data_IF_057142135185
#
_entry.id   IF_057142135185
#
_cell.length_a   1.000
_cell.length_b   1.000
_cell.length_c   1.000
_cell.angle_alpha   90.00
_cell.angle_beta   90.00
_cell.angle_gamma   90.00
#
_symmetry.space_group_name_H-M   'P 1'
#
loop_
_entity.id
_entity.type
_entity.pdbx_description
1 polymer ?
#
# COMPACT_ATOMS: atom_id res chain seq x y z
N UNK A 1 -22.53 17.57 38.39
CA UNK A 1 -22.72 18.05 37.12
C UNK A 1 -22.24 19.32 36.78
N UNK A 2 -21.66 19.57 35.60
CA UNK A 2 -20.34 20.74 34.89
C UNK A 2 -21.33 21.09 33.57
N UNK A 3 -21.95 22.11 33.72
CA UNK A 3 -22.63 23.06 32.49
C UNK A 3 -21.35 24.12 31.49
N UNK A 4 -21.53 24.33 30.63
CA UNK A 4 -21.32 25.31 29.54
C UNK A 4 -22.37 25.87 28.96
N UNK A 5 -22.20 27.45 29.19
CA UNK A 5 -22.60 28.42 28.44
C UNK A 5 -22.44 29.16 27.76
N UNK A 6 -22.62 29.49 26.16
CA UNK A 6 -21.63 30.87 25.67
C UNK A 6 -23.00 31.96 25.95
N UNK A 7 -22.37 33.11 26.29
CA UNK A 7 -23.01 34.12 26.18
C UNK A 7 -22.10 35.63 25.93
N UNK A 8 -22.88 36.34 25.56
CA UNK A 8 -22.70 37.65 24.81
C UNK A 8 -22.54 38.50 26.27
N UNK A 9 -21.51 39.12 26.32
CA UNK A 9 -21.50 40.88 27.48
C UNK A 9 -21.15 41.84 26.28
N UNK A 10 -22.07 42.55 26.25
CA UNK A 10 -21.97 44.12 25.99
C UNK A 10 -20.98 44.88 26.41
N UNK A 11 -20.49 46.13 25.64
CA UNK A 11 -19.35 46.88 25.90
C UNK A 11 -20.53 48.21 26.79
N UNK A 12 -19.55 48.50 27.92
CA UNK A 12 -20.00 49.85 28.44
C UNK A 12 -19.83 50.66 27.96
N UNK A 13 -19.38 51.00 26.72
CA UNK A 13 -19.19 52.10 25.89
C UNK A 13 -20.22 51.63 24.42
N UNK A 14 -21.31 52.54 24.28
CA UNK A 14 -22.03 52.95 23.56
C UNK A 14 -21.20 52.53 21.85
N UNK A 15 -21.71 51.58 20.63
CA UNK A 15 -21.30 51.49 19.21
C UNK A 15 -19.69 51.09 19.46
N UNK A 16 -18.95 50.39 20.68
CA UNK A 16 -18.21 49.19 20.78
C UNK A 16 -18.32 48.25 21.22
N UNK A 17 -17.55 46.88 19.90
CA UNK A 17 -18.37 45.62 19.94
C UNK A 17 -17.81 45.09 21.48
N UNK A 18 -18.83 44.23 21.75
CA UNK A 18 -18.51 43.57 23.44
C UNK A 18 -17.75 42.17 23.04
N UNK A 19 -17.70 41.20 24.03
CA UNK A 19 -17.09 40.42 24.11
C UNK A 19 -18.11 39.20 24.48
N UNK A 20 -17.71 37.98 23.60
CA UNK A 20 -18.39 36.87 23.87
C UNK A 20 -17.46 35.61 25.33
N UNK A 21 -18.05 35.35 26.12
CA UNK A 21 -17.58 34.64 27.20
C UNK A 21 -18.18 33.39 27.24
N UNK A 22 -17.41 32.47 28.04
CA UNK A 22 -17.75 31.06 28.16
C UNK A 22 -17.98 31.14 29.93
N UNK A 23 -19.46 30.63 30.52
CA UNK A 23 -19.95 30.33 31.57
C UNK A 23 -19.73 29.29 31.87
N UNK A 24 -18.71 28.57 33.04
CA UNK A 24 -18.75 27.09 33.40
C UNK A 24 -19.22 26.95 34.77
N UNK A 25 -20.44 26.30 35.10
CA UNK A 25 -21.28 25.75 36.24
C UNK A 25 -20.39 24.72 36.55
N UNK A 26 -19.85 24.49 38.02
CA UNK A 26 -19.56 23.49 38.56
C UNK A 26 -20.43 23.38 39.69
N UNK A 27 -20.82 22.36 40.66
CA UNK A 27 -21.40 22.26 41.96
C UNK A 27 -21.85 23.67 42.17
N UNK A 28 -22.54 24.90 41.47
CA UNK A 28 -22.73 25.76 42.03
C UNK A 28 -21.78 26.99 42.61
N UNK A 29 -20.76 26.60 41.60
CA UNK A 29 -19.38 27.42 41.32
C UNK A 29 -19.63 27.84 40.23
N UNK A 30 -19.76 29.35 39.73
CA UNK A 30 -19.41 29.65 38.28
C UNK A 30 -18.02 30.39 37.59
N UNK A 31 -17.82 30.74 36.79
CA UNK A 31 -16.46 30.88 36.65
C UNK A 31 -16.98 31.22 34.93
N UNK A 32 -16.01 32.54 34.61
CA UNK A 32 -16.20 33.29 33.62
C UNK A 32 -14.69 33.09 32.57
N UNK A 33 -14.82 32.59 32.02
CA UNK A 33 -13.90 32.91 30.66
C UNK A 33 -14.16 33.68 29.36
N UNK A 34 -13.12 34.70 29.24
CA UNK A 34 -13.20 35.61 27.86
C UNK A 34 -12.56 34.50 26.39
N UNK A 35 -13.83 34.56 25.57
CA UNK A 35 -13.38 33.95 24.47
C UNK A 35 -12.25 34.56 23.71
N UNK A 36 -12.04 35.79 23.78
CA UNK A 36 -11.15 36.92 22.46
C UNK A 36 -12.12 37.12 21.58
N UNK A 37 -13.41 36.90 21.49
CA UNK A 37 -14.20 37.15 20.68
C UNK A 37 -15.01 38.49 20.71
N UNK A 38 -14.61 39.60 20.00
CA UNK A 38 -15.51 40.54 19.93
C UNK A 38 -16.55 40.64 18.57
N UNK A 39 -17.62 40.77 18.77
CA UNK A 39 -19.06 41.03 17.89
C UNK A 39 -19.89 42.42 18.45
N UNK A 40 -20.60 43.08 17.47
CA UNK A 40 -21.28 43.93 18.21
C UNK A 40 -22.99 42.93 18.60
N UNK A 41 -23.58 44.10 19.13
CA UNK A 41 -24.99 43.63 19.87
C UNK A 41 -25.81 42.82 18.86
N UNK A 42 -26.13 43.45 18.11
CA UNK A 42 -26.61 43.13 16.75
C UNK A 42 -26.37 42.00 16.17
N UNK A 43 -25.23 41.58 16.30
CA UNK A 43 -24.45 40.13 15.71
C UNK A 43 -24.54 38.92 16.55
N UNK A 44 -25.79 39.12 17.87
CA UNK A 44 -25.74 38.13 18.81
C UNK A 44 -26.91 37.04 18.87
N UNK A 45 -27.79 36.12 18.92
CA UNK A 45 -28.99 35.68 18.41
C UNK A 45 -28.42 35.00 20.07
N UNK A 46 -29.06 35.37 21.00
CA UNK A 46 -29.17 34.58 22.27
C UNK A 46 -29.56 33.64 22.18
N UNK A 47 -31.01 33.04 20.85
CA UNK A 47 -31.18 32.11 21.04
C UNK A 47 -30.87 30.64 21.14
N UNK A 48 -30.06 30.96 19.91
CA UNK A 48 -28.60 29.99 19.08
C UNK A 48 -27.39 29.95 20.28
N UNK A 49 -27.21 31.39 20.95
CA UNK A 49 -26.27 31.35 21.54
C UNK A 49 -24.72 31.65 19.85
N UNK A 50 -25.35 31.67 18.96
CA UNK A 50 -24.16 31.38 18.10
C UNK A 50 -24.49 33.45 17.10
N UNK A 51 -23.17 33.29 16.87
CA UNK A 51 -23.20 35.35 15.99
C UNK A 51 -23.40 35.03 14.58
N UNK A 52 -24.44 35.99 14.41
CA UNK A 52 -25.02 36.18 13.07
C UNK A 52 -24.22 37.19 12.15
N UNK A 53 -24.47 37.04 10.87
CA UNK A 53 -23.84 38.43 10.21
C UNK A 53 -24.68 39.31 10.05
N UNK A 54 -25.37 40.67 10.49
CA UNK A 54 -25.88 41.72 9.94
C UNK A 54 -25.92 42.33 8.76
N UNK A 55 -24.31 42.83 8.65
CA UNK A 55 -22.92 43.08 7.54
C UNK A 55 -22.63 42.18 6.56
N UNK A 56 -22.83 42.23 5.07
CA UNK A 56 -22.34 41.28 4.11
C UNK A 56 -20.35 40.96 4.25
N UNK A 57 -20.16 42.49 4.74
CA UNK A 57 -18.66 42.72 4.82
C UNK A 57 -17.53 41.96 5.98
N UNK A 58 -18.99 41.29 7.13
CA UNK A 58 -18.36 40.91 8.22
C UNK A 58 -18.68 38.81 8.18
N UNK A 59 -19.13 39.04 7.65
CA UNK A 59 -20.18 37.24 7.05
C UNK A 59 -18.80 36.67 7.11
N UNK A 60 -17.26 36.82 6.78
CA UNK A 60 -16.17 35.74 6.71
C UNK A 60 -15.99 35.67 8.39
N UNK A 61 -16.08 37.20 8.82
CA UNK A 61 -15.29 37.35 10.10
C UNK A 61 -16.44 36.40 11.60
N UNK A 62 -17.55 36.74 11.03
CA UNK A 62 -18.64 35.62 12.22
C UNK A 62 -18.72 34.39 11.97
N UNK A 63 -18.54 33.85 10.64
CA UNK A 63 -18.04 32.43 10.37
C UNK A 63 -16.52 31.77 11.15
N UNK A 64 -15.69 32.48 11.08
CA UNK A 64 -14.37 32.33 11.46
C UNK A 64 -14.77 31.97 13.29
N UNK A 65 -15.49 33.42 13.90
CA UNK A 65 -16.01 33.16 15.16
C UNK A 65 -16.64 31.80 15.93
N UNK A 66 -17.73 31.66 14.93
CA UNK A 66 -18.48 30.72 15.21
C UNK A 66 -18.05 29.64 15.13
N UNK A 67 -16.62 29.16 14.27
CA UNK A 67 -16.49 28.28 13.93
C UNK A 67 -14.94 27.82 15.89
N UNK A 68 -14.55 28.88 16.05
CA UNK A 68 -13.52 28.88 17.33
C UNK A 68 -14.76 28.60 18.32
N UNK A 69 -15.84 29.34 18.68
CA UNK A 69 -16.61 29.14 19.05
C UNK A 69 -17.41 27.34 19.95
N UNK A 70 -17.34 26.92 18.81
CA UNK A 70 -17.59 25.25 18.34
C UNK A 70 -16.54 24.64 18.82
N UNK A 71 -15.22 25.18 18.53
CA UNK A 71 -13.95 24.34 18.86
C UNK A 71 -13.38 24.34 19.95
N UNK A 72 -14.04 25.55 20.98
CA UNK A 72 -13.70 26.10 22.27
C UNK A 72 -14.76 25.34 22.92
N UNK A 73 -16.33 25.41 23.19
CA UNK A 73 -17.26 24.22 23.36
C UNK A 73 -17.00 23.15 23.67
N UNK A 74 -16.48 22.69 22.08
CA UNK A 74 -15.76 20.85 22.19
C UNK A 74 -14.49 20.46 23.68
N UNK A 75 -13.96 21.23 23.24
CA UNK A 75 -12.49 21.42 24.10
C UNK A 75 -13.00 21.28 25.40
N UNK A 76 -14.23 22.68 25.99
CA UNK A 76 -14.49 22.52 27.40
C UNK A 76 -15.18 21.22 27.74
N UNK A 77 -15.89 20.34 26.77
CA UNK A 77 -16.73 19.04 27.27
C UNK A 77 -15.64 18.27 27.25
N UNK A 78 -14.94 17.83 26.24
CA UNK A 78 -13.62 16.97 26.45
C UNK A 78 -13.09 16.75 27.70
N UNK A 79 -12.57 17.80 28.11
CA UNK A 79 -12.24 18.50 29.30
C UNK A 79 -13.09 18.05 30.72
N UNK A 80 -14.51 18.41 30.35
CA UNK A 80 -15.73 17.98 31.42
C UNK A 80 -15.15 16.47 31.40
N UNK A 81 -15.37 15.69 30.70
CA UNK A 81 -15.71 14.34 30.36
C UNK A 81 -14.44 13.53 30.95
N UNK A 82 -13.38 14.51 30.61
CA UNK A 82 -11.85 13.59 31.11
C UNK A 82 -11.67 13.92 32.92
N UNK A 83 -12.13 14.87 33.17
CA UNK A 83 -12.30 14.95 34.75
C UNK A 83 -13.69 14.46 35.58
N UNK A 84 -14.36 13.98 34.96
CA UNK A 84 -15.51 12.99 35.48
C UNK A 84 -15.00 11.43 35.84
N UNK A 85 -13.86 10.82 35.72
CA UNK A 85 -13.66 9.98 36.74
C UNK A 85 -12.88 10.24 37.84
N UNK A 86 -12.88 11.83 38.40
CA UNK A 86 -11.89 11.88 39.08
C UNK A 86 -12.91 13.00 39.97
N UNK A 87 -14.14 12.78 40.70
CA UNK A 87 -14.83 14.25 41.10
C UNK A 87 -14.18 14.91 41.94
N UNK A 88 -12.75 14.71 42.57
CA UNK A 88 -12.50 16.04 43.35
C UNK A 88 -11.36 16.89 42.55
N UNK A 89 -10.93 16.70 41.03
CA UNK A 89 -10.96 16.89 40.30
C UNK A 89 -11.92 18.28 39.76
N UNK A 90 -12.81 17.75 39.85
CA UNK A 90 -13.99 17.92 38.83
C UNK A 90 -14.58 19.63 39.39
N UNK A 91 -13.80 20.64 38.89
CA UNK A 91 -14.45 21.77 40.35
C UNK A 91 -14.16 23.21 38.76
N UNK A 92 -14.90 23.90 38.85
CA UNK A 92 -15.28 25.10 37.54
C UNK A 92 -13.81 25.52 37.87
N UNK A 93 -13.05 25.68 38.28
CA UNK A 93 -11.77 26.34 38.60
C UNK A 93 -10.79 25.50 38.03
N UNK A 94 -10.76 24.13 38.11
CA UNK A 94 -10.39 23.02 37.35
C UNK A 94 -10.62 22.82 35.90
N UNK A 95 -11.20 23.10 35.71
CA UNK A 95 -11.93 23.28 33.89
C UNK A 95 -11.06 24.30 33.27
N UNK A 96 -11.22 25.34 34.04
CA UNK A 96 -10.95 26.78 33.91
C UNK A 96 -9.63 26.94 33.63
N UNK A 97 -8.42 26.43 34.26
CA UNK A 97 -7.04 26.62 34.26
C UNK A 97 -6.83 25.07 33.00
N UNK A 98 -7.38 23.98 32.87
CA UNK A 98 -6.71 22.90 31.88
C UNK A 98 -7.25 23.55 30.87
N UNK A 99 -8.49 24.36 30.65
CA UNK A 99 -8.59 25.19 29.34
C UNK A 99 -7.90 25.88 28.88
N UNK A 100 -7.46 26.62 30.29
CA UNK A 100 -5.95 28.07 29.99
C UNK A 100 -4.89 27.40 29.77
N UNK A 101 -4.62 26.46 29.54
CA UNK A 101 -3.39 25.50 29.84
C UNK A 101 -3.40 25.22 28.00
N UNK A 102 -2.00 25.95 27.28
CA UNK A 102 -1.97 25.46 25.75
C UNK A 102 -2.75 23.94 25.48
N UNK A 103 -3.36 23.56 24.30
CA UNK A 103 -3.45 22.50 24.10
C UNK A 103 -2.27 21.69 23.67
N UNK A 104 -1.41 20.91 24.30
CA UNK A 104 -0.41 19.94 23.73
C UNK A 104 -0.58 19.72 22.49
N UNK A 105 0.43 20.04 21.17
CA UNK A 105 0.37 19.88 20.07
C UNK A 105 -0.21 18.49 19.96
N UNK A 106 -0.91 18.23 18.66
CA UNK A 106 -1.25 16.77 18.07
C UNK A 106 -0.25 16.21 17.73
N UNK A 107 0.41 14.40 18.77
CA UNK A 107 1.65 13.90 18.05
C UNK A 107 1.07 13.03 17.03
N UNK A 108 2.25 12.80 16.19
CA UNK A 108 2.40 12.02 14.63
C UNK A 108 2.52 10.28 15.07
N UNK A 109 3.13 10.54 15.98
CA UNK A 109 3.00 8.60 16.31
C UNK A 109 1.98 8.17 17.12
N UNK A 110 1.81 9.13 18.14
CA UNK A 110 0.34 8.57 19.03
C UNK A 110 -0.62 8.42 18.27
N UNK A 111 -0.89 9.46 16.86
CA UNK A 111 -2.09 9.45 16.10
C UNK A 111 -2.07 8.29 15.56
N UNK A 112 -1.16 8.03 14.61
CA UNK A 112 -0.88 6.97 13.85
C UNK A 112 -1.04 5.72 14.93
N UNK A 113 -0.77 5.59 16.11
CA UNK A 113 -1.05 4.16 17.00
C UNK A 113 -2.74 4.44 16.70
N UNK A 114 -2.97 5.57 17.25
CA UNK A 114 -4.45 5.45 17.22
C UNK A 114 -5.36 5.12 15.87
N UNK A 115 -4.89 5.52 14.84
CA UNK A 115 -5.33 4.77 13.51
C UNK A 115 -4.81 3.30 13.37
N UNK A 116 -3.96 2.92 13.55
CA UNK A 116 -3.63 1.14 14.12
C UNK A 116 -4.96 0.53 14.65
N UNK A 117 -5.22 1.12 15.62
CA UNK A 117 -6.41 0.45 16.66
C UNK A 117 -7.35 0.38 16.09
N UNK A 118 -7.91 1.60 15.61
CA UNK A 118 -9.10 1.51 15.00
C UNK A 118 -9.34 0.61 13.19
N UNK A 119 -7.76 0.45 12.84
CA UNK A 119 -7.89 -0.56 11.98
C UNK A 119 -7.96 -2.13 12.26
N UNK A 120 -7.26 -2.32 13.60
CA UNK A 120 -7.86 -3.75 14.47
C UNK A 120 -9.03 -3.70 14.79
N UNK A 121 -9.80 -2.99 15.02
CA UNK A 121 -11.36 -3.27 15.82
C UNK A 121 -11.89 -3.39 14.54
N UNK A 122 -11.36 -2.64 13.04
CA UNK A 122 -12.12 -3.21 12.22
C UNK A 122 -11.79 -4.33 11.49
N UNK A 123 -10.86 -5.49 11.69
CA UNK A 123 -10.54 -6.46 11.22
C UNK A 123 -9.68 -6.23 10.17
N UNK A 124 -8.96 -5.69 10.21
CA UNK A 124 -8.21 -5.01 8.81
C UNK A 124 -6.81 -5.45 8.63
N UNK A 125 -6.35 -6.67 9.74
CA UNK A 125 -4.91 -7.50 10.15
C UNK A 125 -4.17 -7.11 9.23
N UNK A 126 -4.14 -7.13 7.60
CA UNK A 126 -2.95 -6.66 6.65
C UNK A 126 -2.31 -5.22 6.99
N UNK A 127 -3.75 -4.04 7.18
CA UNK A 127 -3.58 -2.94 6.99
C UNK A 127 -2.91 -2.53 8.34
N UNK A 128 -2.91 -3.56 9.52
CA UNK A 128 -2.54 -3.39 10.93
C UNK A 128 -0.95 -3.70 10.44
N UNK A 129 -0.69 -4.63 10.45
CA UNK A 129 0.95 -5.40 9.98
C UNK A 129 1.49 -3.90 9.33
N UNK A 130 1.33 -3.44 8.02
CA UNK A 130 1.82 -2.84 6.81
C UNK A 130 1.89 -1.38 7.54
N UNK A 131 1.13 -0.61 8.67
CA UNK A 131 0.98 0.57 9.45
C UNK A 131 2.08 -0.01 10.53
N UNK A 132 2.05 -0.85 10.99
CA UNK A 132 2.70 -0.77 12.41
C UNK A 132 4.54 -1.12 11.74
N UNK A 133 4.54 -1.95 11.10
CA UNK A 133 6.35 -1.60 10.28
C UNK A 133 6.35 -0.08 10.29
N UNK A 134 5.74 0.16 9.26
CA UNK A 134 5.74 1.71 8.36
C UNK A 134 6.28 2.66 9.98
N UNK A 135 5.48 2.41 11.17
CA UNK A 135 5.63 2.91 12.71
C UNK A 135 6.76 2.92 12.80
N UNK A 136 7.28 1.80 12.96
CA UNK A 136 8.42 1.15 13.55
C UNK A 136 9.89 1.77 13.24
N UNK A 137 9.56 1.76 11.81
CA UNK A 137 10.58 2.57 11.00
C UNK A 137 10.79 3.90 11.01
N UNK A 138 9.74 4.73 11.32
CA UNK A 138 9.85 6.07 11.55
C UNK A 138 10.10 6.23 12.77
N UNK A 139 9.41 5.65 13.65
CA UNK A 139 9.98 5.91 15.24
C UNK A 139 11.43 5.71 15.24
N UNK A 140 11.82 4.34 14.83
CA UNK A 140 13.64 4.17 14.56
C UNK A 140 14.52 5.70 14.10
N UNK A 141 14.06 6.33 12.95
CA UNK A 141 14.26 7.66 12.13
C UNK A 141 14.13 8.61 13.52
N UNK A 142 13.48 8.79 13.96
CA UNK A 142 13.00 9.77 15.19
C UNK A 142 13.94 9.46 17.12
N UNK A 143 14.62 8.08 16.37
CA UNK A 143 14.93 7.62 17.88
C UNK A 143 13.87 7.78 19.23
N UNK A 144 12.81 7.24 18.69
CA UNK A 144 11.53 7.22 19.70
C UNK A 144 10.95 8.52 19.75
N UNK A 145 11.68 9.65 19.55
CA UNK A 145 11.02 10.91 19.86
C UNK A 145 9.61 10.99 18.90
N UNK A 146 8.66 11.22 19.31
CA UNK A 146 7.25 11.75 19.00
C UNK A 146 7.55 13.20 18.03
N UNK A 147 6.84 13.81 17.22
CA UNK A 147 6.93 14.54 16.46
C UNK A 147 5.21 15.58 16.50
N UNK A 148 5.22 16.60 16.67
CA UNK A 148 3.48 17.57 16.45
C UNK A 148 3.35 17.36 14.99
N UNK A 149 2.43 16.77 14.63
CA UNK A 149 2.02 16.62 13.08
C UNK A 149 2.04 17.81 12.29
N UNK A 150 2.27 18.82 12.97
CA UNK A 150 2.08 20.38 12.20
C UNK A 150 3.82 20.92 11.72
N UNK A 151 4.75 19.76 12.11
CA UNK A 151 6.02 19.63 12.04
C UNK A 151 6.72 18.82 10.89
N UNK A 152 5.22 17.93 10.15
CA UNK A 152 5.89 17.03 9.33
C UNK A 152 5.96 17.96 8.24
N UNK A 153 6.83 18.07 7.66
CA UNK A 153 7.23 18.74 6.50
C UNK A 153 8.08 18.17 5.65
N UNK A 154 8.45 19.13 4.57
CA UNK A 154 8.97 17.94 3.10
C UNK A 154 10.14 18.01 3.89
N UNK A 155 11.06 18.58 4.03
CA UNK A 155 12.37 18.63 4.78
C UNK A 155 12.84 17.18 5.48
N UNK A 156 11.68 17.22 6.44
CA UNK A 156 11.75 15.91 7.58
C UNK A 156 11.73 14.71 6.63
N UNK A 157 10.84 14.54 6.05
CA UNK A 157 10.51 13.25 4.66
C UNK A 157 11.49 13.39 4.11
N UNK A 158 12.43 14.06 3.62
CA UNK A 158 13.34 14.15 2.22
C UNK A 158 14.78 13.27 3.22
N UNK A 159 14.96 13.82 4.63
CA UNK A 159 15.84 13.29 5.65
C UNK A 159 15.15 11.83 5.78
N UNK A 160 13.90 11.25 6.03
CA UNK A 160 13.99 9.94 6.36
C UNK A 160 13.75 9.30 5.70
N UNK A 161 13.54 9.94 4.05
CA UNK A 161 14.15 9.09 2.81
C UNK A 161 16.05 8.90 2.35
N UNK A 162 16.28 9.53 2.92
CA UNK A 162 17.59 9.75 2.80
C UNK A 162 17.98 8.45 4.21
N UNK A 163 17.74 8.40 5.09
CA UNK A 163 17.89 7.73 5.82
C UNK A 163 17.61 6.43 5.70
N UNK A 164 16.64 5.76 5.16
CA UNK A 164 15.81 4.51 4.47
C UNK A 164 17.08 4.28 2.97
N UNK A 165 17.83 4.88 2.33
CA UNK A 165 18.69 4.90 1.47
C UNK A 165 20.36 4.53 2.22
N UNK A 166 19.92 5.48 3.01
CA UNK A 166 21.61 4.96 3.83
C UNK A 166 21.79 3.52 4.66
N UNK A 167 20.42 2.98 4.93
CA UNK A 167 20.05 1.39 5.53
C UNK A 167 19.41 0.85 3.95
N UNK A 168 20.41 0.93 2.82
CA UNK A 168 20.07 -0.09 1.75
C UNK A 168 18.28 -0.38 1.29
N UNK A 169 17.18 0.31 2.14
CA UNK A 169 16.32 0.02 1.86
C UNK A 169 15.68 -0.19 0.27
N UNK A 170 14.98 -0.96 -0.17
CA UNK A 170 14.40 -0.85 -1.85
C UNK A 170 13.70 0.09 -2.02
N UNK A 171 13.65 1.38 -3.32
CA UNK A 171 13.21 2.43 -3.36
C UNK A 171 11.87 1.92 -3.34
N UNK A 172 10.99 0.38 -3.28
CA UNK A 172 9.43 0.07 -3.51
C UNK A 172 9.39 -0.07 -2.09
N UNK A 173 10.45 -0.16 -1.17
CA UNK A 173 10.19 -0.05 0.54
C UNK A 173 9.80 1.04 0.75
N UNK A 174 10.57 2.24 0.36
CA UNK A 174 10.71 3.45 0.53
C UNK A 174 9.31 4.53 0.06
N UNK A 175 9.00 3.80 -1.04
CA UNK A 175 7.45 4.25 -1.65
C UNK A 175 6.26 3.36 -0.66
N UNK A 176 6.05 2.25 -0.11
CA UNK A 176 5.46 1.62 0.68
C UNK A 176 5.48 2.88 2.02
N UNK A 177 7.07 2.91 2.50
CA UNK A 177 6.60 3.94 3.93
C UNK A 177 5.97 4.79 3.75
N UNK A 178 6.82 5.65 2.59
CA UNK A 178 6.03 6.91 2.39
C UNK A 178 4.65 7.48 1.88
N UNK A 179 3.82 6.30 1.67
CA UNK A 179 2.52 6.23 0.82
C UNK A 179 1.80 6.28 2.33
N UNK A 180 2.20 5.11 3.28
CA UNK A 180 1.16 4.99 3.88
C UNK A 180 1.39 6.12 5.44
N UNK A 181 2.67 7.04 5.77
CA UNK A 181 2.70 8.14 6.28
C UNK A 181 1.66 9.53 5.83
N UNK A 182 1.86 9.35 4.36
CA UNK A 182 0.72 10.03 3.47
C UNK A 182 -0.66 9.77 4.05
N UNK A 183 -0.29 8.45 3.93
CA UNK A 183 -2.53 8.64 4.11
C UNK A 183 -2.67 9.03 5.58
N UNK A 184 -1.65 8.65 6.98
CA UNK A 184 -2.20 9.00 8.27
C UNK A 184 -1.94 10.45 7.91
N UNK A 185 -0.66 11.50 7.44
CA UNK A 185 -0.99 12.35 7.27
C UNK A 185 -2.66 13.23 7.21
N UNK A 186 -2.58 12.87 5.99
CA UNK A 186 -3.99 13.14 5.03
C UNK A 186 -5.04 13.16 5.76
N UNK A 187 -5.42 11.86 6.99
CA UNK A 187 -6.15 11.62 8.05
C UNK A 187 -6.28 12.70 8.96
N UNK A 188 -5.25 13.04 9.59
CA UNK A 188 -4.67 13.61 10.67
C UNK A 188 -5.52 15.48 9.85
N UNK A 189 -4.90 15.98 9.03
CA UNK A 189 -5.62 16.67 8.15
C UNK A 189 -6.94 17.09 7.68
N UNK A 190 -7.68 15.83 7.55
CA UNK A 190 -9.42 15.59 7.16
C UNK A 190 -9.97 15.90 8.34
N UNK A 191 -8.90 15.57 9.43
CA UNK A 191 -9.75 16.01 11.19
C UNK A 191 -9.37 17.50 11.95
N UNK A 192 -8.84 17.74 11.20
CA UNK A 192 -8.28 19.50 11.17
C UNK A 192 -7.41 19.47 12.40
N UNK A 193 -6.49 18.54 12.66
CA UNK A 193 -5.36 18.33 13.49
C UNK A 193 -4.40 19.78 12.90
N UNK A 194 -4.27 19.54 11.61
CA UNK A 194 -3.06 20.04 11.29
C UNK A 194 -3.69 20.78 9.61
N UNK A 195 -3.40 21.92 8.99
CA UNK A 195 -3.59 22.15 7.73
C UNK A 195 -3.20 21.44 6.91
N UNK A 196 -3.52 21.29 5.33
CA UNK A 196 -3.08 20.21 4.34
C UNK A 196 -2.51 21.43 3.35
N UNK A 197 -0.22 20.68 3.78
CA UNK A 197 0.40 21.20 3.52
C UNK A 197 1.08 21.04 2.29
N UNK A 198 0.57 19.61 2.02
CA UNK A 198 1.27 18.64 1.05
C UNK A 198 2.58 18.10 1.11
N UNK A 199 3.32 17.86 2.49
CA UNK A 199 4.59 17.99 2.99
C UNK A 199 5.49 16.55 2.05
N UNK A 200 4.06 15.37 1.46
CA UNK A 200 4.88 14.24 0.50
C UNK A 200 4.47 14.72 -0.96
N UNK A 201 4.51 15.70 -1.72
CA UNK A 201 4.72 16.29 -2.88
C UNK A 201 6.18 15.92 -3.46
N UNK A 202 7.51 15.97 -2.92
CA UNK A 202 8.91 15.35 -3.58
C UNK A 202 9.20 14.33 -2.98
N UNK A 203 8.67 13.59 -2.00
CA UNK A 203 9.52 12.15 -1.77
C UNK A 203 8.69 11.34 -2.97
N UNK A 204 9.86 9.88 -2.55
CA UNK A 204 9.24 8.98 -3.20
C UNK A 204 8.13 8.43 -3.14
N UNK A 205 6.90 8.36 -3.78
CA UNK A 205 5.66 7.35 -3.90
C UNK A 205 5.24 6.55 -4.81
N UNK A 206 6.40 6.50 -6.03
CA UNK A 206 6.24 5.89 -7.01
C UNK A 206 6.32 3.57 -6.92
N UNK A 207 5.94 3.26 -8.20
CA UNK A 207 6.83 1.80 -8.09
C UNK A 207 7.23 1.50 -9.10
N UNK A 208 8.93 1.13 -8.36
CA UNK A 208 9.88 0.97 -9.42
C UNK A 208 9.33 -0.54 -9.94
N UNK A 209 10.23 -0.58 -10.97
CA UNK A 209 10.03 -1.95 -12.30
C UNK A 209 11.21 -2.71 -10.99
N UNK A 210 10.68 -4.43 -10.80
CA UNK A 210 11.01 -5.43 -10.08
C UNK A 210 11.32 -6.24 -10.98
N UNK A 211 12.77 -6.68 -11.16
CA UNK A 211 12.67 -8.19 -11.92
C UNK A 211 12.08 -9.11 -11.93
N UNK A 212 11.58 -9.45 -13.16
CA UNK A 212 10.80 -11.37 -12.99
C UNK A 212 11.28 -12.05 -13.01
N UNK A 213 10.97 -12.62 -12.04
CA UNK A 213 11.68 -14.25 -11.54
C UNK A 213 11.20 -15.72 -12.11
N UNK A 214 10.81 -15.31 -13.63
CA UNK A 214 10.36 -16.69 -14.04
C UNK A 214 11.47 -17.51 -14.21
N UNK A 215 10.85 -18.73 -14.15
CA UNK A 215 11.30 -20.01 -14.69
C UNK A 215 11.18 -20.79 -16.23
N UNK A 216 11.99 -20.98 -16.33
CA UNK A 216 12.07 -21.86 -17.74
C UNK A 216 11.09 -23.35 -17.52
N UNK A 217 10.62 -23.70 -18.08
CA UNK A 217 9.50 -25.17 -18.10
C UNK A 217 10.76 -26.19 -18.04
N UNK A 218 11.83 -26.23 -18.86
CA UNK A 218 12.96 -27.06 -18.19
C UNK A 218 13.29 -27.21 -16.87
N UNK A 219 13.62 -26.32 -16.04
CA UNK A 219 13.40 -26.43 -14.45
C UNK A 219 12.47 -26.97 -13.77
N UNK A 220 11.29 -26.12 -14.33
CA UNK A 220 10.08 -26.92 -13.42
C UNK A 220 9.70 -28.35 -13.61
N UNK A 221 10.47 -29.17 -14.71
CA UNK A 221 10.32 -30.09 -14.88
C UNK A 221 11.40 -30.78 -14.10
N UNK A 222 12.54 -30.71 -13.74
CA UNK A 222 13.94 -30.88 -12.58
C UNK A 222 13.53 -30.76 -11.73
N UNK A 223 12.44 -29.80 -11.06
CA UNK A 223 12.19 -29.55 -9.96
C UNK A 223 10.96 -30.69 -9.59
N UNK A 224 9.71 -30.83 -10.49
CA UNK A 224 8.86 -31.75 -10.33
C UNK A 224 9.52 -33.15 -9.93
N UNK A 225 10.82 -33.82 -10.99
CA UNK A 225 11.77 -35.25 -10.95
C UNK A 225 12.65 -35.09 -10.27
N UNK A 226 12.86 -34.22 -9.41
CA UNK A 226 13.57 -34.22 -8.11
C UNK A 226 13.54 -35.03 -7.17
N UNK A 227 14.57 -36.08 -6.55
CA UNK A 227 14.53 -37.10 -5.74
C UNK A 227 14.46 -36.63 -4.70
N UNK A 228 13.39 -36.13 -3.83
CA UNK A 228 13.40 -36.00 -2.35
C UNK A 228 12.60 -36.72 -1.33
N UNK A 229 12.52 -38.27 -1.14
CA UNK A 229 12.03 -39.03 -0.66
C UNK A 229 12.60 -39.23 0.37
N UNK A 230 13.91 -39.19 0.30
CA UNK A 230 14.58 -38.87 1.80
C UNK A 230 14.60 -37.41 2.57
N UNK A 231 13.74 -36.56 2.15
CA UNK A 231 14.07 -35.12 2.45
C UNK A 231 12.52 -34.76 2.83
N UNK A 232 11.37 -35.35 3.33
CA UNK A 232 10.46 -34.77 3.41
C UNK A 232 9.68 -33.53 3.36
N UNK A 233 10.18 -32.42 3.90
CA UNK A 233 9.79 -31.35 4.16
C UNK A 233 10.38 -30.63 2.75
N UNK A 234 11.57 -30.87 1.85
CA UNK A 234 11.89 -30.13 0.63
C UNK A 234 10.89 -30.89 0.02
N UNK A 235 9.97 -32.29 0.07
CA UNK A 235 9.19 -33.09 -0.57
C UNK A 235 8.04 -31.86 -0.56
N UNK A 236 7.88 -31.77 0.31
CA UNK A 236 6.45 -30.79 0.84
C UNK A 236 6.84 -29.66 0.22
N UNK A 237 8.09 -28.62 -0.25
CA UNK A 237 8.05 -27.65 -0.15
C UNK A 237 8.08 -27.33 -1.65
N UNK A 238 8.68 -28.59 -2.50
CA UNK A 238 8.37 -29.05 -4.09
C UNK A 238 6.95 -29.13 -4.49
N UNK A 239 6.40 -29.61 -3.61
CA UNK A 239 4.76 -30.37 -4.03
C UNK A 239 3.83 -28.96 -3.83
N UNK A 240 3.76 -27.74 -2.73
CA UNK A 240 3.28 -26.66 -2.62
C UNK A 240 3.45 -26.18 -4.37
N UNK A 241 5.32 -25.85 -4.56
CA UNK A 241 5.21 -25.03 -5.48
C UNK A 241 4.48 -25.96 -6.84
N UNK A 242 4.64 -27.13 -6.71
CA UNK A 242 4.24 -27.93 -8.32
C UNK A 242 2.29 -27.63 -7.93
N UNK A 243 1.87 -27.76 -7.10
CA UNK A 243 0.79 -27.34 -6.87
C UNK A 243 0.26 -25.91 -7.00
N UNK A 244 0.45 -24.79 -7.07
CA UNK A 244 0.68 -23.75 -7.67
C UNK A 244 0.86 -23.45 -8.39
N UNK A 245 1.88 -23.89 -9.49
CA UNK A 245 1.95 -24.10 -10.96
C UNK A 245 0.72 -24.45 -11.53
N UNK A 246 0.38 -25.65 -11.38
CA UNK A 246 -0.79 -26.36 -11.77
C UNK A 246 -2.12 -25.80 -11.36
N UNK A 247 -2.35 -25.21 -10.34
CA UNK A 247 -3.33 -24.18 -10.00
C UNK A 247 -3.26 -22.70 -10.60
N UNK A 248 -2.30 -22.76 -11.93
CA UNK A 248 -2.01 -21.14 -12.78
C UNK A 248 -1.78 -20.49 -11.98
N UNK A 249 -0.37 -20.25 -11.43
CA UNK A 249 0.23 -19.74 -10.20
C UNK A 249 -0.66 -19.60 -9.28
N UNK A 250 -1.31 -19.84 -8.36
CA UNK A 250 -2.53 -19.68 -7.29
C UNK A 250 -1.51 -19.07 -6.02
N UNK A 251 -1.58 -18.21 -5.54
CA UNK A 251 -1.25 -17.14 -4.32
C UNK A 251 -1.19 -18.71 -2.90
N UNK A 252 0.22 -18.64 -2.39
CA UNK A 252 0.08 -19.76 -1.58
C UNK A 252 -0.75 -19.34 -0.07
N UNK A 253 -1.37 -17.85 -0.18
CA UNK A 253 -2.19 -17.45 0.61
C UNK A 253 -3.83 -18.38 0.59
N UNK A 254 -3.88 -17.77 -0.74
CA UNK A 254 -5.37 -18.98 -1.57
C UNK A 254 -5.23 -20.38 -1.22
N UNK A 255 -4.02 -21.11 -1.92
CA UNK A 255 -3.82 -22.22 -1.01
C UNK A 255 -3.68 -22.88 0.09
N UNK A 256 -3.43 -22.43 1.30
CA UNK A 256 -3.40 -22.09 2.30
C UNK A 256 -4.92 -22.44 3.22
N UNK A 257 -5.80 -21.63 2.56
CA UNK A 257 -7.08 -21.60 3.03
C UNK A 257 -7.96 -21.96 2.27
N UNK A 258 -7.86 -22.95 1.16
CA UNK A 258 -8.68 -23.67 0.36
C UNK A 258 -9.17 -24.83 1.12
N UNK A 259 -10.88 -25.10 0.98
CA UNK A 259 -11.44 -25.95 1.37
C UNK A 259 -11.75 -27.11 0.53
N UNK A 260 -11.96 -28.71 1.61
CA UNK A 260 -12.27 -29.92 0.49
C UNK A 260 -13.38 -29.97 -0.11
N UNK A 261 -14.41 -28.52 0.52
CA UNK A 261 -16.07 -28.59 -0.03
C UNK A 261 -15.97 -27.30 -1.09
N UNK A 262 -14.55 -26.60 -1.29
CA UNK A 262 -14.20 -25.67 -2.19
C UNK A 262 -13.36 -26.69 -4.25
N UNK A 263 -13.51 -27.89 -3.44
CA UNK A 263 -13.47 -29.04 -4.76
C UNK A 263 -14.89 -29.59 -5.06
N UNK A 264 -15.67 -29.64 -6.10
CA UNK A 264 -16.90 -29.88 -6.51
C UNK A 264 -17.05 -30.91 -7.80
N UNK A 265 -17.44 -31.63 -8.04
CA UNK A 265 -17.91 -32.37 -9.65
C UNK A 265 -16.10 -31.60 -10.07
N UNK A 266 -15.40 -32.23 -10.20
CA UNK A 266 -13.95 -31.68 -10.73
C UNK A 266 -13.43 -30.68 -11.36
N UNK A 267 -13.81 -29.15 -10.30
CA UNK A 267 -13.63 -28.17 -10.51
C UNK A 267 -13.33 -27.58 -9.43
N UNK A 268 -12.06 -26.87 -9.12
CA UNK A 268 -11.89 -26.24 -7.59
C UNK A 268 -11.93 -25.22 -7.89
N UNK A 269 -13.23 -24.30 -6.88
CA UNK A 269 -13.69 -23.10 -7.28
C UNK A 269 -12.98 -22.31 -6.05
N UNK A 270 -12.64 -20.96 -5.95
CA UNK A 270 -12.13 -20.26 -4.65
C UNK A 270 -12.38 -19.05 -5.21
N UNK A 271 -12.08 -18.47 -3.97
CA UNK A 271 -11.95 -16.55 -4.01
C UNK A 271 -10.74 -16.12 -3.32
N UNK A 272 -10.13 -15.43 -4.69
CA UNK A 272 -8.95 -14.39 -4.76
C UNK A 272 -8.67 -13.56 -2.93
N UNK A 273 -8.00 -13.90 -2.04
CA UNK A 273 -8.11 -13.15 -0.97
C UNK A 273 -7.61 -11.77 -0.82
N UNK A 274 -6.82 -11.41 -2.52
CA UNK A 274 -6.15 -10.10 -2.80
C UNK A 274 -7.05 -9.57 -3.28
N UNK A 275 -8.07 -9.65 -4.26
CA UNK A 275 -9.19 -9.62 -5.40
C UNK A 275 -9.94 -9.51 -4.86
N UNK A 276 -10.68 -10.82 -3.84
CA UNK A 276 -12.37 -10.97 -4.21
C UNK A 276 -12.52 -11.99 -5.84
N UNK A 277 -11.67 -11.90 -6.37
CA UNK A 277 -12.26 -12.58 -7.55
C UNK A 277 -12.75 -13.68 -7.62
N UNK A 278 -13.36 -14.74 -7.84
CA UNK A 278 -13.58 -15.89 -8.06
C UNK A 278 -13.34 -16.66 -9.57
N UNK A 279 -12.57 -17.79 -8.83
CA UNK A 279 -12.14 -18.49 -10.31
C UNK A 279 -12.18 -19.34 -9.88
N UNK A 280 -12.49 -20.66 -11.09
CA UNK A 280 -12.60 -21.81 -11.50
C UNK A 280 -11.19 -22.56 -12.34
N UNK A 281 -10.91 -23.79 -11.64
CA UNK A 281 -9.62 -24.00 -11.62
C UNK A 281 -9.92 -25.64 -12.47
N UNK A 282 -10.49 -26.53 -13.39
CA UNK A 282 -10.52 -27.90 -13.32
C UNK A 282 -9.20 -28.72 -12.93
N UNK A 283 -9.86 -29.43 -12.33
CA UNK A 283 -9.12 -30.59 -11.44
C UNK A 283 -8.20 -31.62 -12.28
N UNK A 284 -7.41 -31.55 -12.24
CA UNK A 284 -6.01 -32.48 -13.15
C UNK A 284 -5.72 -33.64 -12.24
N UNK A 285 -5.37 -34.89 -12.70
CA UNK A 285 -4.62 -35.82 -12.02
C UNK A 285 -3.47 -35.61 -10.90
N UNK A 286 -2.33 -34.44 -11.45
CA UNK A 286 -1.54 -34.29 -10.92
C UNK A 286 -1.83 -33.24 -9.67
N UNK A 287 -2.77 -32.52 -9.61
CA UNK A 287 -3.30 -31.97 -8.63
C UNK A 287 -3.42 -32.98 -7.36
N UNK A 288 -4.58 -34.25 -7.79
CA UNK A 288 -4.77 -34.79 -6.81
C UNK A 288 -3.73 -36.14 -6.32
N UNK A 289 -2.45 -36.27 -6.91
CA UNK A 289 -1.50 -37.25 -6.69
C UNK A 289 -0.90 -36.26 -6.03
N UNK A 290 -0.35 -34.74 -5.69
CA UNK A 290 -0.39 -34.25 -4.72
C UNK A 290 -1.11 -34.24 -3.24
N UNK A 291 -2.47 -34.25 -3.48
CA UNK A 291 -3.68 -34.28 -2.50
C UNK A 291 -3.13 -35.68 -1.74
N UNK A 292 -3.52 -36.72 -2.51
CA UNK A 292 -3.11 -38.02 -1.82
C UNK A 292 -1.76 -38.46 -1.35
N UNK A 293 -0.97 -37.79 -0.86
CA UNK A 293 0.53 -37.85 -0.66
C UNK A 293 0.30 -37.50 1.14
N UNK A 294 -0.73 -36.75 0.90
CA UNK A 294 -1.09 -36.16 2.98
C UNK A 294 -1.88 -36.60 3.53
N UNK A 295 -1.92 -36.77 4.96
CA UNK A 295 -3.28 -37.24 5.32
C UNK A 295 -4.05 -36.14 5.70
N UNK A 296 -5.37 -36.54 5.34
CA UNK A 296 -6.76 -35.70 5.39
C UNK A 296 -6.64 -34.83 7.04
N UNK A 297 -6.57 -33.08 6.35
CA UNK A 297 -6.37 -32.14 7.83
C UNK A 297 -7.67 -32.54 8.55
N UNK A 298 -7.58 -31.93 9.72
CA UNK A 298 -8.73 -32.51 10.72
C UNK A 298 -9.37 -31.11 10.77
N UNK A 299 -8.81 -30.42 9.97
CA UNK A 299 -9.33 -28.85 9.63
C UNK A 299 -10.37 -28.17 8.61
N UNK A 300 -10.34 -29.61 7.83
CA UNK A 300 -11.09 -29.09 6.67
C UNK A 300 -10.40 -28.67 5.54
N UNK A 301 -9.80 -27.57 5.92
CA UNK A 301 -8.25 -27.43 4.48
C UNK A 301 -8.09 -28.38 3.79
N UNK A 302 -7.56 -28.11 2.23
CA UNK A 302 -7.64 -29.25 1.17
C UNK A 302 -6.05 -29.60 1.94
N UNK A 303 -5.26 -28.49 1.84
CA UNK A 303 -3.99 -28.78 1.69
C UNK A 303 -3.17 -28.49 3.48
N UNK A 304 -2.13 -29.13 3.55
CA UNK A 304 -1.93 -29.49 5.45
C UNK A 304 -0.79 -28.58 5.71
N UNK A 305 -1.21 -27.29 4.62
CA UNK A 305 -0.27 -25.40 5.94
C UNK A 305 -0.86 -25.19 6.52
N UNK A 306 -2.29 -25.65 6.63
CA UNK A 306 -2.85 -25.08 8.33
C UNK A 306 -3.39 -26.19 8.91
N UNK A 307 -3.06 -26.32 9.80
CA UNK A 307 -2.74 -27.90 10.69
C UNK A 307 -3.86 -27.59 11.98
N UNK A 308 -3.87 -27.01 12.25
CA UNK A 308 -4.77 -26.35 13.41
C UNK A 308 -5.57 -25.44 13.74
N UNK A 309 -6.76 -25.15 14.47
CA UNK A 309 -7.77 -24.49 14.41
C UNK A 309 -7.30 -23.77 15.39
N UNK A 310 -7.11 -22.12 15.22
CA UNK A 310 -7.11 -20.79 15.75
C UNK A 310 -5.87 -20.75 15.29
N UNK A 311 -5.30 -19.54 15.29
CA UNK A 311 -3.72 -18.86 14.46
C UNK A 311 -3.36 -18.90 13.28
N UNK A 312 -4.15 -19.41 12.33
CA UNK A 312 -4.26 -19.95 10.92
C UNK A 312 -3.00 -19.06 10.41
N UNK A 313 -3.49 -17.61 10.61
CA UNK A 313 -2.44 -16.70 9.91
C UNK A 313 -0.95 -16.69 10.50
N UNK A 314 -0.89 -16.91 11.34
CA UNK A 314 0.51 -17.70 11.99
C UNK A 314 1.17 -19.42 11.42
N UNK A 315 -0.04 -19.81 11.43
CA UNK A 315 0.57 -21.57 10.82
C UNK A 315 1.21 -20.95 8.90
N UNK A 316 0.21 -20.07 8.68
CA UNK A 316 0.59 -19.83 6.91
C UNK A 316 1.70 -19.24 6.90
N UNK A 317 1.50 -18.36 7.82
CA UNK A 317 3.34 -17.08 7.69
C UNK A 317 4.41 -18.20 7.75
N UNK A 318 4.39 -19.34 9.18
CA UNK A 318 5.54 -20.29 9.20
C UNK A 318 5.58 -20.85 7.96
N UNK A 319 4.69 -21.74 7.64
CA UNK A 319 4.49 -22.23 6.15
C UNK A 319 5.44 -22.03 5.18
N UNK A 320 4.57 -20.58 4.78
CA UNK A 320 5.47 -19.95 3.64
C UNK A 320 7.01 -19.70 3.64
N UNK A 321 7.65 -19.06 5.04
CA UNK A 321 9.03 -18.86 5.45
C UNK A 321 9.50 -20.68 4.78
N UNK A 322 8.86 -21.48 5.69
CA UNK A 322 9.95 -22.53 5.75
C UNK A 322 9.46 -23.30 4.38
N UNK A 323 8.91 -23.11 3.52
CA UNK A 323 8.73 -23.06 2.01
C UNK A 323 9.68 -22.74 1.11
N UNK A 324 9.72 -21.47 1.61
CA UNK A 324 10.91 -20.41 0.32
C UNK A 324 11.68 -21.13 1.01
N UNK A 325 12.43 -21.32 2.12
CA UNK A 325 13.57 -21.53 2.64
C UNK A 325 14.23 -22.68 1.57
N UNK A 326 13.12 -24.25 1.47
CA UNK A 326 13.18 -24.86 1.47
C UNK A 326 13.46 -25.00 -0.69
N UNK A 327 12.40 -23.98 -1.08
CA UNK A 327 12.61 -23.76 -2.13
C UNK A 327 14.27 -23.21 -2.61
N UNK A 328 14.69 -22.53 -1.84
CA UNK A 328 16.12 -21.70 -2.64
C UNK A 328 17.02 -23.04 -1.88
N UNK A 329 16.93 -24.15 -1.38
CA UNK A 329 17.93 -25.24 -1.60
C UNK A 329 17.50 -26.34 -2.71
N UNK A 330 16.45 -26.25 -3.30
CA UNK A 330 15.87 -26.93 -4.48
C UNK A 330 16.17 -26.44 -5.85
N UNK A 331 16.51 -25.50 -5.74
CA UNK A 331 17.05 -23.99 -6.82
C UNK A 331 18.20 -25.04 -6.50
N UNK A 332 19.34 -24.72 -5.62
CA UNK A 332 21.06 -25.48 -5.46
C UNK A 332 20.65 -26.63 -6.51
N UNK A 333 19.97 -27.47 -5.88
CA UNK A 333 20.19 -29.07 -6.16
C UNK A 333 19.55 -29.25 -8.07
N UNK A 334 18.77 -28.50 -8.63
CA UNK A 334 18.44 -28.59 -9.76
C UNK A 334 19.34 -27.71 -10.70
N UNK A 335 20.33 -27.11 -9.86
CA UNK A 335 21.35 -26.33 -10.89
C UNK A 335 20.58 -24.40 -11.23
N UNK A 336 19.61 -24.32 -10.09
CA UNK A 336 19.05 -23.17 -10.67
C UNK A 336 19.45 -22.15 -9.59
N UNK A 337 20.34 -20.64 -10.19
CA UNK A 337 21.33 -19.59 -9.69
C UNK A 337 19.90 -18.82 -9.54
N UNK A 338 18.53 -19.01 -10.02
CA UNK A 338 17.79 -17.69 -8.81
C UNK A 338 17.12 -18.12 -7.89
N UNK A 339 16.83 -16.83 -7.24
CA UNK A 339 16.31 -17.16 -6.29
C UNK A 339 14.54 -17.46 -5.98
N UNK A 340 14.20 -19.21 -5.97
CA UNK A 340 13.20 -19.83 -6.28
C UNK A 340 12.53 -19.36 -4.67
N UNK A 341 11.03 -18.91 -5.10
CA UNK A 341 10.29 -18.66 -4.11
C UNK A 341 8.55 -18.94 -4.86
N UNK A 342 7.97 -19.41 -3.54
CA UNK A 342 6.35 -19.82 -4.22
C UNK A 342 5.89 -18.52 -5.06
N UNK A 343 6.32 -17.29 -5.11
CA UNK A 343 5.61 -16.32 -6.10
C UNK A 343 6.52 -16.34 -7.79
N UNK A 344 7.75 -17.57 -7.61
CA UNK A 344 8.00 -17.60 -9.04
C UNK A 344 7.13 -18.47 -9.97
N UNK A 345 5.89 -19.13 -9.53
CA UNK A 345 5.11 -19.83 -9.84
C UNK A 345 3.98 -19.41 -11.02
N UNK A 346 3.80 -18.59 -10.22
CA UNK A 346 2.95 -17.23 -10.87
C UNK A 346 3.75 -16.50 -12.22
N UNK A 347 4.23 -16.26 -11.82
CA UNK A 347 5.60 -15.58 -13.04
C UNK A 347 6.10 -16.48 -14.33
N UNK A 348 6.42 -17.70 -13.79
CA UNK A 348 6.40 -18.96 -14.20
C UNK A 348 5.67 -19.10 -15.49
N UNK A 349 4.31 -19.33 -14.82
CA UNK A 349 2.97 -20.08 -15.68
C UNK A 349 2.48 -18.92 -16.65
N UNK A 350 2.60 -17.70 -15.93
CA UNK A 350 2.70 -16.24 -16.86
C UNK A 350 3.05 -16.65 -18.34
N UNK A 351 4.75 -16.46 -18.39
CA UNK A 351 5.07 -16.68 -19.21
C UNK A 351 5.87 -17.63 -19.57
N UNK A 352 5.37 -18.75 -19.17
CA UNK A 352 5.35 -20.00 -20.51
C UNK A 352 4.56 -20.42 -21.15
N UNK A 353 3.20 -19.52 -20.70
CA UNK A 353 1.47 -19.59 -21.38
C UNK A 353 1.56 -18.77 -22.65
N UNK A 354 2.37 -17.52 -22.04
CA UNK A 354 3.02 -16.44 -23.20
C UNK A 354 3.53 -17.08 -24.71
N UNK A 355 4.98 -17.61 -24.24
CA UNK A 355 5.50 -18.53 -25.11
C UNK A 355 5.32 -19.50 -25.95
N UNK A 356 4.03 -20.46 -25.17
CA UNK A 356 3.07 -21.25 -25.93
C UNK A 356 1.79 -20.09 -26.55
N UNK A 357 2.04 -19.10 -26.91
CA UNK A 357 1.45 -18.28 -27.53
C UNK A 357 -0.20 -17.97 -27.50
N UNK A 358 -0.25 -18.20 -26.08
CA UNK A 358 -1.63 -18.20 -25.63
C UNK A 358 -2.06 -17.19 -25.50
N UNK A 359 -3.42 -16.31 -25.98
CA UNK A 359 -3.97 -15.05 -25.88
C UNK A 359 -3.68 -14.26 -24.38
N UNK A 360 -3.10 -13.59 -24.45
CA UNK A 360 -2.95 -12.26 -23.37
C UNK A 360 -4.35 -12.05 -22.38
N UNK A 361 -5.08 -12.25 -23.02
CA UNK A 361 -6.81 -12.28 -22.51
C UNK A 361 -7.03 -13.21 -21.55
N UNK A 362 -6.67 -14.49 -22.10
CA UNK A 362 -7.31 -16.08 -21.10
C UNK A 362 -5.78 -16.15 -20.29
N UNK A 363 -4.77 -15.50 -20.05
CA UNK A 363 -3.78 -15.32 -19.22
C UNK A 363 -4.28 -14.73 -17.71
N UNK A 364 -4.87 -13.63 -18.38
CA UNK A 364 -5.05 -12.72 -16.97
C UNK A 364 -6.88 -13.36 -16.97
N UNK A 365 -7.66 -13.82 -17.78
CA UNK A 365 -8.15 -14.38 -17.06
C UNK A 365 -7.93 -15.85 -15.84
N UNK A 366 -7.16 -16.65 -16.83
CA UNK A 366 -6.74 -17.83 -15.46
C UNK A 366 -5.68 -17.71 -15.03
N UNK A 367 -5.16 -15.98 -14.32
CA UNK A 367 -4.58 -15.54 -13.70
C UNK A 367 -5.47 -15.07 -12.54
N UNK A 368 -6.60 -14.73 -12.67
CA UNK A 368 -7.63 -13.51 -11.84
C UNK A 368 -6.96 -12.21 -12.11
N UNK A 369 -6.75 -11.18 -12.94
CA UNK A 369 -6.33 -9.93 -12.99
C UNK A 369 -7.45 -9.72 -13.42
N UNK A 370 -7.76 -8.17 -13.06
CA UNK A 370 -8.57 -7.74 -13.48
C UNK A 370 -8.45 -6.63 -14.67
N UNK A 371 -7.10 -6.65 -15.06
CA UNK A 371 -7.37 -5.94 -16.23
C UNK A 371 -5.98 -6.60 -17.07
N UNK A 372 -5.91 -6.73 -18.54
CA UNK A 372 -4.80 -7.40 -19.07
C UNK A 372 -3.55 -6.64 -18.50
N UNK A 373 -3.62 -5.19 -18.84
CA UNK A 373 -2.24 -4.09 -17.96
C UNK A 373 -1.64 -4.56 -17.05
N UNK A 374 -2.42 -5.22 -15.97
CA UNK A 374 -1.78 -6.45 -14.96
C UNK A 374 -0.99 -7.49 -15.32
N UNK A 375 -1.69 -7.93 -16.00
CA UNK A 375 -0.71 -9.22 -16.59
C UNK A 375 0.23 -8.90 -17.52
N UNK A 376 0.53 -7.81 -18.13
CA UNK A 376 1.39 -7.19 -18.94
C UNK A 376 2.99 -6.84 -18.05
N UNK A 377 2.74 -6.52 -16.67
CA UNK A 377 3.84 -6.38 -15.96
C UNK A 377 4.15 -7.72 -15.29
N UNK A 378 3.58 -8.52 -15.23
CA UNK A 378 4.03 -10.23 -15.47
C UNK A 378 4.69 -10.56 -15.87
N UNK A 379 4.54 -10.53 -17.19
CA UNK A 379 5.41 -10.91 -18.22
C UNK A 379 6.60 -9.82 -18.65
N UNK A 380 7.43 -10.65 -18.05
CA UNK A 380 8.66 -9.72 -18.24
C UNK A 380 8.99 -9.33 -20.00
N UNK A 381 9.79 -8.55 -20.10
CA UNK A 381 10.21 -7.96 -21.12
C UNK A 381 10.34 -9.32 -22.23
N UNK A 382 9.75 -9.26 -23.30
CA UNK A 382 10.41 -10.14 -24.15
C UNK A 382 11.65 -10.76 -24.14
N UNK A 383 11.91 -12.32 -24.46
CA UNK A 383 12.93 -12.44 -24.14
C UNK A 383 13.91 -12.07 -25.48
N UNK A 384 14.82 -11.70 -25.44
CA UNK A 384 15.58 -11.41 -26.85
C UNK A 384 15.72 -12.41 -27.64
N UNK A 385 16.07 -13.57 -27.69
CA UNK A 385 15.36 -14.68 -28.72
C UNK A 385 13.85 -14.99 -28.87
N UNK A 386 13.34 -14.24 -28.62
CA UNK A 386 11.95 -14.50 -29.10
C UNK A 386 11.78 -13.34 -30.26
N UNK A 387 12.29 -12.16 -29.76
CA UNK A 387 12.38 -11.10 -30.46
C UNK A 387 13.28 -11.10 -31.65
N UNK A 388 14.39 -12.25 -31.84
CA UNK A 388 14.79 -12.61 -32.37
C UNK A 388 14.86 -13.84 -33.59
N UNK A 389 13.76 -14.42 -33.01
CA UNK A 389 12.88 -15.41 -33.36
C UNK A 389 11.85 -15.09 -34.61
N UNK A 390 10.89 -14.35 -34.10
CA UNK A 390 9.84 -13.18 -34.63
C UNK A 390 10.88 -12.21 -36.00
N UNK A 391 11.94 -11.50 -35.72
CA UNK A 391 12.39 -11.04 -36.76
C UNK A 391 13.28 -11.80 -37.52
N UNK A 392 13.62 -13.23 -37.75
CA UNK A 392 13.70 -14.35 -38.32
C UNK A 392 12.95 -14.89 -39.05
N UNK A 393 11.50 -15.08 -38.59
CA UNK A 393 10.18 -15.47 -39.05
C UNK A 393 9.97 -14.27 -39.89
N UNK A 394 9.99 -13.08 -39.66
CA UNK A 394 9.75 -11.87 -40.70
C UNK A 394 10.76 -11.82 -41.92
N UNK A 395 12.01 -12.04 -41.47
CA UNK A 395 13.04 -11.85 -42.41
C UNK A 395 12.75 -13.10 -43.72
N UNK A 396 12.50 -14.53 -43.07
CA UNK A 396 12.52 -15.57 -43.93
C UNK A 396 11.11 -15.31 -44.76
N UNK A 397 10.17 -14.65 -44.72
CA UNK A 397 8.51 -14.17 -45.01
C UNK A 397 9.00 -13.37 -46.19
N UNK A 398 9.77 -12.21 -45.93
CA UNK A 398 10.39 -11.35 -47.02
C UNK A 398 11.23 -11.22 -48.01
N UNK A 399 11.32 -12.60 -48.21
CA UNK A 399 12.50 -12.59 -49.54
C UNK A 399 14.24 -12.35 -49.19
N UNK A 400 14.41 -11.61 -48.43
CA UNK A 400 15.60 -11.16 -47.84
C UNK A 400 16.96 -12.17 -47.91
N UNK A 401 17.79 -12.18 -48.46
CA UNK A 401 18.78 -13.31 -48.33
C UNK A 401 19.38 -13.59 -46.88
N UNK A 402 19.29 -14.69 -46.17
CA UNK A 402 19.82 -15.64 -45.21
C UNK A 402 21.45 -15.14 -45.58
N UNK A 403 22.15 -14.52 -44.16
CA UNK A 403 23.55 -14.02 -44.68
C UNK A 403 24.42 -15.42 -44.59
N UNK A 404 24.07 -16.92 -45.41
CA UNK A 404 25.30 -17.99 -45.22
C UNK A 404 25.71 -17.56 -46.45
N UNK A 405 25.17 -16.61 -47.45
CA UNK A 405 26.32 -17.17 -48.67
C UNK A 405 26.93 -15.60 -49.29
N UNK A 406 28.22 -15.78 -48.64
CA UNK A 406 29.56 -14.71 -48.75
C UNK A 406 29.67 -14.64 -49.56
N UNK A 407 29.13 -14.54 -50.91
CA UNK A 407 29.77 -14.20 -52.12
C UNK A 407 28.98 -14.22 -53.26
N UNK A 408 27.81 -13.53 -52.98
CA UNK A 408 26.18 -12.55 -53.74
C UNK A 408 26.34 -11.27 -53.40
N UNK A 409 26.77 -10.45 -55.10
CA UNK A 409 26.74 -8.72 -54.57
C UNK A 409 25.56 -8.29 -53.51
N UNK A 410 25.65 -7.95 -52.49
CA UNK A 410 24.72 -6.96 -51.73
C UNK A 410 24.25 -5.78 -52.33
N UNK A 411 23.27 -5.53 -53.04
CA UNK A 411 22.93 -4.73 -53.71
C UNK A 411 22.78 -3.04 -52.71
N UNK A 412 22.61 -3.38 -51.48
CA UNK A 412 22.48 -2.77 -50.38
C UNK A 412 23.56 -1.82 -49.90
N UNK A 413 25.20 -2.80 -50.19
CA UNK A 413 26.23 -2.06 -49.63
C UNK A 413 26.73 -1.27 -50.72
N UNK A 414 25.65 -0.74 -51.84
CA UNK A 414 26.25 0.33 -52.72
C UNK A 414 25.82 1.83 -51.91
N UNK A 415 24.64 1.76 -51.09
CA UNK A 415 24.78 3.11 -50.78
C UNK A 415 24.87 3.57 -49.27
N UNK A 416 25.68 2.82 -48.42
CA UNK A 416 26.44 3.08 -47.24
C UNK A 416 27.52 3.21 -47.24
N UNK A 417 28.76 3.33 -47.95
CA UNK A 417 30.09 3.40 -48.48
C UNK A 417 30.85 4.44 -48.77
N UNK A 418 29.52 5.58 -49.34
CA UNK A 418 29.75 6.76 -50.21
C UNK A 418 30.54 7.66 -48.97
N UNK A 419 29.89 7.30 -47.70
CA UNK A 419 30.38 8.42 -46.71
C UNK A 419 31.72 8.11 -46.03
N UNK A 420 32.47 7.44 -46.79
CA UNK A 420 33.84 7.32 -45.79
C UNK A 420 34.65 7.65 -47.50
N UNK A 421 34.99 7.95 -48.36
CA UNK A 421 36.23 8.11 -49.53
C UNK A 421 36.44 9.94 -49.02
N UNK A 422 37.69 9.84 -48.49
CA UNK A 422 38.44 10.77 -48.39
C UNK A 422 38.25 11.59 -50.46
N UNK A 423 37.95 12.56 -50.37
CA UNK A 423 37.57 13.48 -51.37
C UNK A 423 36.20 14.12 -52.07
N UNK A 424 34.97 13.68 -51.66
CA UNK A 424 34.36 13.77 -51.79
C UNK A 424 33.53 15.47 -51.34
N UNK A 425 33.34 16.44 -52.01
CA UNK A 425 33.34 17.79 -51.93
C UNK A 425 31.55 17.44 -51.26
N UNK A 426 31.55 17.96 -50.21
CA UNK A 426 29.79 18.38 -50.15
C UNK A 426 29.78 19.37 -50.79
N UNK A 427 28.39 19.47 -51.45
CA UNK A 427 27.78 21.11 -51.83
C UNK A 427 27.29 21.81 -50.83
N UNK A 428 27.37 22.97 -50.76
CA UNK A 428 27.14 24.16 -49.54
C UNK A 428 25.27 23.98 -49.17
N UNK A 429 24.69 23.43 -49.74
CA UNK A 429 23.43 23.34 -49.68
C UNK A 429 22.58 22.51 -49.41
N UNK A 430 22.56 22.12 -47.92
CA UNK A 430 21.84 21.16 -47.48
C UNK A 430 21.73 20.92 -46.03
N UNK A 431 21.81 22.62 -45.38
CA UNK A 431 21.53 22.94 -44.23
C UNK A 431 19.75 22.77 -42.86
N UNK A 432 19.06 22.60 -44.10
CA UNK A 432 17.77 22.43 -43.47
C UNK A 432 16.65 21.12 -43.68
N UNK A 433 17.14 20.27 -42.98
CA UNK A 433 16.22 19.14 -42.40
C UNK A 433 17.28 18.10 -42.07
N UNK A 434 17.10 18.40 -40.59
CA UNK A 434 17.31 17.20 -39.13
C UNK A 434 16.72 18.12 -38.29
#
# INVERSE_FOLDING_TARGET
MATLRIKFRPSTVAGRPGSIIYRITCRNVTRYVVSGCKIYPEEWDAAQSEAMPVHAARTGTIMLINQKLRNDATRIANIIDSMSDNPALLTADGIVARFREPEAPPMFLDFMKGVIRQLREQDKVRCVETYTSTLNSFTAFRNGCDIPISEIDAMLLAEYETYLKARNVTMNTVSFYNRILRAVYNRAADKELTPQRNPFRHVYTGVGKTVKRAIPLGYIRKIKNEDLALKPSMDFARDMFMFSFYTRGMAFVDMAYLRKKDLRGGVLTYRRRKTGQRLHVKWEKCMQEIIDKYPASPTGYLLPIITRSGRERTQYRNALHLVNSLLKKIALLVGLHTNLTMYVTRHSWASIARSQHIPLSVISEGMGHDSEATTQIYLASLDRSAVDKANRSILKNSDFPSGQDANSRCLVCRYSYAAFCPGFQVPENMSEIF
#
